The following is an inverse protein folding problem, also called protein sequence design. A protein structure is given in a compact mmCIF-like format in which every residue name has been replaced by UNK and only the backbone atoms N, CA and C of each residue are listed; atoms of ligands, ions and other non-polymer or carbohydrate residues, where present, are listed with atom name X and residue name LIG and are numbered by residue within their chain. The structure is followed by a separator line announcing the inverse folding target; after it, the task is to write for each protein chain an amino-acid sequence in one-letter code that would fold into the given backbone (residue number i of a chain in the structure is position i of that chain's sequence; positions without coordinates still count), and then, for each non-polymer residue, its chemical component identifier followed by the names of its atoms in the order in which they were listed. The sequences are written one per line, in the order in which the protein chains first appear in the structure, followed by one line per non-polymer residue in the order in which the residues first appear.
data_IF_996554795052
#
_entry.id   IF_996554795052
#
_cell.length_a   1.000
_cell.length_b   1.000
_cell.length_c   1.000
_cell.angle_alpha   90.00
_cell.angle_beta   90.00
_cell.angle_gamma   90.00
#
_symmetry.space_group_name_H-M   'P 1'
#
loop_
_entity.id
_entity.type
_entity.pdbx_description
1 polymer ?
#
# COMPACT_ATOMS: atom_id res chain seq x y z
N UNK A 1 -10.40 5.82 22.88
CA UNK A 1 -10.29 7.04 22.09
C UNK A 1 -9.03 6.82 20.91
N UNK A 2 -9.26 6.74 19.67
CA UNK A 2 -8.48 6.54 18.65
C UNK A 2 -7.56 8.09 18.64
N UNK A 3 -6.65 8.31 18.46
CA UNK A 3 -5.73 9.95 18.88
C UNK A 3 -5.61 10.14 17.39
N UNK A 4 -5.56 11.21 16.75
CA UNK A 4 -5.49 12.13 15.77
C UNK A 4 -4.18 12.58 15.87
N UNK A 5 -3.43 12.01 14.88
CA UNK A 5 -1.84 12.61 14.66
C UNK A 5 -0.70 11.73 14.57
N UNK A 6 0.34 10.91 14.32
CA UNK A 6 1.37 10.11 14.67
C UNK A 6 0.93 8.81 14.42
N UNK A 7 -0.46 8.13 14.51
CA UNK A 7 -0.42 6.65 14.41
C UNK A 7 0.41 6.10 13.54
N UNK A 8 1.09 5.11 14.11
CA UNK A 8 1.81 4.40 12.55
C UNK A 8 0.76 3.08 13.35
N UNK A 9 -0.01 3.08 12.51
CA UNK A 9 -1.19 1.53 12.75
C UNK A 9 0.34 0.47 12.10
N UNK A 10 0.30 -0.35 13.14
CA UNK A 10 0.99 -2.26 12.52
C UNK A 10 -0.03 -2.73 12.54
N UNK A 11 -0.57 -3.00 11.50
CA UNK A 11 -1.64 -4.31 11.72
C UNK A 11 -1.12 -5.46 10.96
N UNK A 12 -1.32 -6.56 11.52
CA UNK A 12 -0.99 -7.97 11.46
C UNK A 12 -2.68 -8.19 11.28
N UNK A 13 -2.36 -9.05 10.09
CA UNK A 13 -3.70 -9.95 10.32
C UNK A 13 -3.89 -10.53 8.64
N UNK A 14 -5.18 -11.39 8.20
CA UNK A 14 -5.26 -12.14 7.04
C UNK A 14 -6.37 -11.36 6.15
N UNK A 15 -6.94 -10.23 6.93
CA UNK A 15 -7.69 -9.63 5.93
C UNK A 15 -7.69 -8.04 6.65
N UNK A 16 -7.29 -7.09 6.03
CA UNK A 16 -6.97 -5.53 6.89
C UNK A 16 -7.45 -3.99 5.98
N UNK A 17 -8.36 -3.52 7.02
CA UNK A 17 -9.09 -2.29 6.36
C UNK A 17 -8.11 -0.87 7.02
N UNK A 18 -7.79 0.06 6.84
CA UNK A 18 -7.03 0.83 7.66
C UNK A 18 -6.82 2.14 6.81
N UNK A 19 -7.20 3.54 7.91
CA UNK A 19 -7.43 4.73 6.90
C UNK A 19 -6.57 5.40 8.24
N UNK A 20 -5.49 6.60 7.82
CA UNK A 20 -4.89 7.24 8.06
C UNK A 20 -4.11 7.47 7.51
N UNK A 21 -3.26 8.70 8.31
CA UNK A 21 -2.10 9.57 7.47
C UNK A 21 -0.45 8.40 7.39
N UNK A 22 -0.62 7.67 8.25
CA UNK A 22 0.88 6.76 8.35
C UNK A 22 0.70 5.31 8.38
N UNK A 23 0.68 4.57 7.75
CA UNK A 23 0.31 3.37 8.08
C UNK A 23 1.05 2.20 7.40
N UNK A 24 1.31 0.99 8.45
CA UNK A 24 2.23 -0.48 8.00
C UNK A 24 1.58 -1.62 8.14
N UNK A 25 1.37 -2.07 7.11
CA UNK A 25 0.54 -3.30 7.22
C UNK A 25 1.10 -4.56 6.79
N UNK A 26 0.91 -5.71 7.68
CA UNK A 26 1.83 -7.13 7.18
C UNK A 26 0.59 -8.26 6.98
N UNK A 27 0.36 -9.07 6.03
CA UNK A 27 -0.86 -9.40 5.89
C UNK A 27 -1.42 -9.86 4.39
N UNK A 28 -1.92 -11.06 4.32
CA UNK A 28 -2.38 -11.60 3.05
C UNK A 28 -3.19 -10.58 2.08
N UNK A 29 -4.15 -9.89 2.06
CA UNK A 29 -5.36 -9.17 2.05
C UNK A 29 -5.18 -7.87 2.53
N UNK A 30 -4.82 -6.56 1.92
CA UNK A 30 -4.30 -5.36 2.83
C UNK A 30 -5.21 -3.90 2.26
N UNK A 31 -5.96 -3.46 2.52
CA UNK A 31 -6.70 -2.19 2.18
C UNK A 31 -6.67 -1.18 2.99
N UNK A 32 -6.18 -0.07 2.22
CA UNK A 32 -5.53 1.21 2.90
C UNK A 32 -5.54 2.19 2.46
N UNK A 33 -6.41 3.55 3.15
CA UNK A 33 -6.29 4.79 2.67
C UNK A 33 -5.45 5.80 3.36
N UNK A 34 -4.29 6.74 2.91
CA UNK A 34 -4.04 7.18 3.74
C UNK A 34 -3.06 7.76 2.53
N UNK A 35 -2.12 8.99 3.51
CA UNK A 35 -0.99 10.07 2.85
C UNK A 35 0.26 9.07 2.34
N UNK A 36 0.52 8.18 3.55
CA UNK A 36 2.17 7.83 3.19
C UNK A 36 1.44 6.00 4.06
N UNK A 37 1.72 5.22 3.16
CA UNK A 37 1.22 3.87 3.42
C UNK A 37 2.49 3.12 3.25
N UNK A 38 3.03 1.81 3.95
CA UNK A 38 3.77 0.80 3.85
C UNK A 38 3.09 -0.54 4.38
N UNK A 39 2.57 -1.35 2.83
CA UNK A 39 2.54 -2.86 2.85
C UNK A 39 3.34 -4.06 2.46
N UNK A 40 3.30 -5.24 3.03
CA UNK A 40 3.69 -6.15 3.20
C UNK A 40 3.23 -7.60 2.85
N UNK A 41 2.61 -7.93 1.32
CA UNK A 41 2.03 -9.38 1.79
C UNK A 41 1.54 -9.79 0.33
N UNK A 42 0.66 -10.40 0.09
CA UNK A 42 0.26 -11.38 -1.42
C UNK A 42 -0.46 -10.43 -2.04
N UNK A 43 -1.50 -9.79 -1.95
CA UNK A 43 -2.43 -9.10 -2.04
C UNK A 43 -2.72 -7.48 -1.71
N UNK A 44 -2.66 -6.33 -2.21
CA UNK A 44 -2.57 -5.10 -1.64
C UNK A 44 -3.21 -4.32 -2.72
N UNK A 45 -4.10 -3.48 -1.90
CA UNK A 45 -4.71 -2.18 -2.67
C UNK A 45 -4.41 -0.22 -1.36
N UNK A 46 -3.58 0.19 -2.18
CA UNK A 46 -3.87 1.15 -1.36
C UNK A 46 -4.16 2.74 -2.40
N UNK A 47 -4.49 3.69 -1.34
CA UNK A 47 -5.08 4.61 -2.40
C UNK A 47 -4.62 5.87 -1.17
N UNK A 48 -3.49 6.62 -1.96
CA UNK A 48 -2.94 8.19 -1.54
C UNK A 48 -1.75 8.55 -1.66
N UNK A 49 -1.43 9.74 -2.00
CA UNK A 49 -0.02 10.32 -1.98
C UNK A 49 1.23 9.50 -2.28
N UNK A 50 1.90 8.69 -1.38
CA UNK A 50 2.77 8.20 -1.28
C UNK A 50 2.82 6.57 -0.60
N UNK A 51 3.19 5.45 -1.40
CA UNK A 51 2.36 4.22 -1.17
C UNK A 51 3.92 3.15 -1.48
N UNK A 52 4.17 2.18 -0.77
CA UNK A 52 5.10 1.19 -0.98
C UNK A 52 4.71 0.21 -0.70
N UNK A 53 4.61 -0.95 -1.33
CA UNK A 53 4.04 -2.05 -1.38
C UNK A 53 5.16 -2.98 -2.03
N UNK A 54 5.67 -4.51 -0.79
CA UNK A 54 6.33 -5.35 -1.49
C UNK A 54 5.16 -6.71 -1.17
N UNK A 55 5.38 -7.48 -2.31
CA UNK A 55 4.43 -8.50 -2.39
C UNK A 55 3.92 -9.12 -4.08
N UNK A 56 2.98 -9.93 -4.53
CA UNK A 56 2.59 -10.60 -5.71
C UNK A 56 1.60 -9.77 -6.49
N UNK A 57 0.83 -9.38 -5.90
CA UNK A 57 -0.18 -8.60 -6.63
C UNK A 57 -0.18 -7.44 -5.69
N UNK A 58 -0.28 -5.84 -6.78
CA UNK A 58 -0.35 -4.75 -5.82
C UNK A 58 -1.38 -3.62 -6.57
N UNK A 59 -2.05 -3.03 -6.09
CA UNK A 59 -2.92 -1.92 -6.91
C UNK A 59 -2.60 -0.47 -5.82
N UNK A 60 -2.60 0.69 -6.58
CA UNK A 60 -1.90 2.17 -5.87
C UNK A 60 -2.56 2.52 -6.56
N UNK A 61 -3.18 3.93 -6.41
CA UNK A 61 -3.38 4.91 -6.53
C UNK A 61 -3.15 6.18 -6.38
N UNK A 62 -2.36 6.71 -7.04
CA UNK A 62 -2.10 8.23 -6.22
C UNK A 62 -0.54 8.96 -6.56
N UNK A 63 -0.41 9.98 -6.19
CA UNK A 63 1.26 10.52 -7.16
C UNK A 63 2.60 9.81 -7.31
N UNK A 64 2.76 9.47 -5.83
CA UNK A 64 3.96 8.36 -6.09
C UNK A 64 3.90 7.06 -5.14
N UNK A 65 4.33 5.86 -6.38
CA UNK A 65 4.19 4.81 -5.80
C UNK A 65 4.86 3.74 -6.10
N UNK A 66 5.74 2.94 -5.01
CA UNK A 66 6.82 2.41 -5.31
C UNK A 66 6.34 0.50 -4.87
N UNK A 67 6.49 -0.08 -5.67
CA UNK A 67 5.86 -1.25 -6.26
C UNK A 67 6.90 -2.54 -6.27
N UNK A 68 7.29 -3.02 -5.16
CA UNK A 68 8.32 -4.20 -5.62
C UNK A 68 7.42 -6.02 -6.25
N UNK A 69 7.24 -6.90 -7.00
CA UNK A 69 6.41 -7.52 -6.96
C UNK A 69 6.28 -7.96 -8.00
N UNK A 70 5.31 -9.03 -8.24
CA UNK A 70 5.05 -9.96 -9.47
C UNK A 70 4.27 -9.21 -10.51
N UNK A 71 3.40 -9.17 -9.95
CA UNK A 71 2.08 -7.71 -10.54
C UNK A 71 1.72 -6.95 -10.01
N UNK A 72 2.03 -5.70 -10.63
CA UNK A 72 1.29 -4.34 -10.29
C UNK A 72 0.78 -3.33 -11.07
N UNK A 73 -0.14 -3.29 -10.28
CA UNK A 73 -1.12 -1.76 -11.18
C UNK A 73 -1.25 -0.72 -10.36
N UNK A 74 0.02 0.49 -11.27
CA UNK A 74 0.08 1.68 -10.32
C UNK A 74 -1.02 2.96 -11.22
N UNK A 75 -1.58 3.57 -10.66
CA UNK A 75 -1.79 4.64 -11.38
C UNK A 75 -1.83 6.13 -10.65
N UNK A 76 -1.01 6.92 -11.13
CA UNK A 76 -0.43 8.24 -10.50
C UNK A 76 0.44 8.73 -11.82
N UNK A 77 1.21 9.95 -11.05
CA UNK A 77 2.20 10.63 -11.94
C UNK A 77 3.66 9.85 -12.23
N UNK A 78 3.72 9.51 -10.70
CA UNK A 78 5.36 8.99 -10.44
C UNK A 78 5.03 7.33 -9.76
N UNK A 79 5.51 6.57 -10.89
CA UNK A 79 5.60 5.25 -10.25
C UNK A 79 7.09 4.49 -10.63
N UNK A 80 7.05 3.37 -9.29
CA UNK A 80 8.61 2.97 -9.36
C UNK A 80 8.41 1.53 -9.44
N UNK A 81 8.15 0.83 -10.19
CA UNK A 81 7.56 -0.67 -9.98
C UNK A 81 8.75 -1.45 -10.54
N UNK A 82 9.56 -2.87 -9.51
CA UNK A 82 10.21 -3.55 -9.66
C UNK A 82 9.39 -4.81 -9.99
N UNK A 83 9.27 -5.37 -11.28
CA UNK A 83 8.61 -6.58 -11.41
C UNK A 83 8.21 -6.91 -12.73
N UNK A 84 7.61 -8.35 -12.68
CA UNK A 84 8.11 -9.06 -14.20
C UNK A 84 5.83 -8.48 -14.78
N UNK A 85 5.45 -8.02 -14.10
CA UNK A 85 4.40 -7.24 -14.72
C UNK A 85 3.92 -6.18 -14.40
N UNK A 86 3.81 -5.03 -14.98
CA UNK A 86 3.55 -3.70 -14.55
C UNK A 86 2.92 -3.05 -14.92
N UNK A 87 1.17 -2.63 -14.82
CA UNK A 87 0.26 -2.14 -15.21
C UNK A 87 0.41 -0.63 -14.74
N UNK A 88 0.70 0.30 -15.53
CA UNK A 88 1.10 1.78 -15.41
C UNK A 88 -0.67 2.38 -15.84
#
# INVERSE_FOLDING_TARGET
MFVFGEINVVIKGKRQKAKGKRQKAKGKRQKARGKRQEARGKRQEAKGKRQEAKGNRQKATGNRQKAKGKRQKARGKRQEARGKRQDC
#
